data_IF_885315644964
#
_entry.id   IF_885315644964
#
_cell.length_a   1.000
_cell.length_b   1.000
_cell.length_c   1.000
_cell.angle_alpha   90.00
_cell.angle_beta   90.00
_cell.angle_gamma   90.00
#
_symmetry.space_group_name_H-M   'P 1'
#
loop_
_entity.id
_entity.type
_entity.pdbx_description
1 polymer ?
#
# COMPACT_ATOMS: atom_id res chain seq x y z
N UNK A 1 3.28 -88.16 7.46
CA UNK A 1 2.84 -87.36 9.06
C UNK A 1 3.18 -85.90 8.73
N UNK A 2 1.52 -85.21 9.02
CA UNK A 2 1.27 -84.19 8.84
C UNK A 2 1.76 -82.86 9.58
N UNK A 3 2.47 -81.91 9.23
CA UNK A 3 2.75 -80.61 10.42
C UNK A 3 2.39 -79.20 9.72
N UNK A 4 1.15 -78.86 10.22
CA UNK A 4 0.86 -77.29 9.91
C UNK A 4 2.03 -76.37 10.57
N UNK A 5 1.52 -74.90 10.03
CA UNK A 5 0.94 -73.73 9.69
C UNK A 5 1.93 -72.33 9.66
N UNK A 6 1.41 -71.56 8.75
CA UNK A 6 1.89 -70.10 9.65
C UNK A 6 2.68 -69.39 8.18
N UNK A 7 1.93 -68.57 7.53
CA UNK A 7 1.88 -67.75 6.44
C UNK A 7 2.19 -66.47 7.40
N UNK A 8 2.95 -65.24 7.33
CA UNK A 8 2.72 -63.73 8.36
C UNK A 8 2.99 -62.56 6.81
N UNK A 9 2.41 -61.86 6.78
CA UNK A 9 3.02 -60.71 5.43
C UNK A 9 3.80 -59.69 6.21
N UNK A 10 4.91 -59.54 5.80
CA UNK A 10 5.38 -58.33 5.75
C UNK A 10 5.27 -57.47 4.24
N UNK A 11 4.03 -56.55 4.44
CA UNK A 11 3.84 -55.47 3.89
C UNK A 11 4.33 -54.46 4.95
N UNK A 12 5.69 -53.53 4.42
CA UNK A 12 5.87 -52.26 5.55
C UNK A 12 7.01 -51.33 4.47
N UNK A 13 5.81 -50.50 3.94
CA UNK A 13 6.28 -48.93 3.62
C UNK A 13 7.89 -48.68 3.59
N UNK A 14 8.01 -48.31 2.58
CA UNK A 14 9.01 -47.48 1.21
C UNK A 14 8.54 -46.23 1.31
N UNK A 15 7.82 -45.51 2.51
CA UNK A 15 6.82 -44.52 2.60
C UNK A 15 6.79 -43.67 4.03
N UNK A 16 8.35 -43.47 4.03
CA UNK A 16 8.50 -42.54 5.49
C UNK A 16 9.38 -41.40 5.06
N UNK A 17 9.64 -41.13 4.24
CA UNK A 17 10.85 -40.34 3.67
C UNK A 17 10.14 -38.91 2.93
N UNK A 18 9.13 -38.78 3.07
CA UNK A 18 8.23 -37.55 2.21
C UNK A 18 7.24 -37.03 3.34
N UNK A 19 7.71 -36.64 4.19
CA UNK A 19 6.65 -35.99 5.48
C UNK A 19 7.10 -34.88 5.95
N UNK A 20 8.56 -33.89 5.83
CA UNK A 20 8.78 -32.96 6.60
C UNK A 20 9.21 -31.74 5.89
N UNK A 21 8.37 -31.13 4.82
CA UNK A 21 8.31 -29.93 3.92
C UNK A 21 6.90 -29.85 3.50
N UNK A 22 6.16 -29.67 4.76
CA UNK A 22 5.60 -28.95 4.90
C UNK A 22 5.79 -27.33 5.37
N UNK A 23 6.23 -27.05 4.24
CA UNK A 23 6.10 -25.29 3.76
C UNK A 23 4.98 -24.90 5.32
N UNK A 24 5.15 -24.30 6.28
CA UNK A 24 4.18 -23.89 7.21
C UNK A 24 2.82 -22.77 5.89
N UNK A 25 2.05 -22.67 6.13
CA UNK A 25 1.03 -21.98 5.65
C UNK A 25 1.22 -20.55 6.15
N UNK A 26 2.16 -20.47 5.58
CA UNK A 26 2.50 -18.49 5.88
C UNK A 26 1.45 -17.74 5.36
N UNK A 27 0.82 -17.84 6.77
CA UNK A 27 -1.00 -16.83 6.54
C UNK A 27 0.04 -15.17 6.03
N UNK A 28 -0.83 -14.69 5.14
CA UNK A 28 -0.12 -13.47 4.73
C UNK A 28 -0.11 -12.25 6.34
N UNK A 29 0.54 -11.66 6.40
CA UNK A 29 0.86 -10.68 6.90
C UNK A 29 -0.21 -10.34 7.82
N UNK A 30 -0.99 -10.11 8.81
CA UNK A 30 -2.37 -9.15 9.28
C UNK A 30 -2.04 -8.59 10.24
N UNK A 31 -2.50 -7.75 10.78
CA UNK A 31 -2.36 -6.53 12.26
C UNK A 31 -3.13 -7.34 13.16
N UNK A 32 -3.21 -6.78 14.33
CA UNK A 32 -3.64 -6.74 15.59
C UNK A 32 -5.32 -6.94 15.52
N UNK A 33 -5.53 -6.64 14.67
CA UNK A 33 -7.43 -6.88 13.94
C UNK A 33 -7.45 -7.69 13.08
N UNK A 34 -6.70 -8.22 12.46
CA UNK A 34 -6.51 -9.49 11.28
C UNK A 34 -6.76 -8.38 9.80
N UNK A 35 -6.65 -7.64 9.52
CA UNK A 35 -6.58 -7.05 8.58
C UNK A 35 -5.22 -7.72 7.31
N UNK A 36 -5.26 -7.40 6.04
CA UNK A 36 -4.31 -7.37 5.64
C UNK A 36 -3.87 -5.87 5.64
N UNK A 37 -2.41 -5.70 4.94
CA UNK A 37 -1.52 -4.67 4.94
C UNK A 37 -2.53 -3.68 4.04
N UNK A 38 -2.67 -2.37 4.55
CA UNK A 38 -3.91 -1.21 3.79
C UNK A 38 -2.65 -0.41 3.11
N UNK A 39 -3.18 -0.28 1.93
CA UNK A 39 -2.21 0.63 0.83
C UNK A 39 -3.21 1.90 0.20
N UNK A 40 -2.05 2.99 -0.14
CA UNK A 40 -2.53 3.85 -0.64
C UNK A 40 -4.41 3.57 -1.82
N UNK A 41 -5.22 4.35 -1.98
CA UNK A 41 -5.88 4.11 -3.05
C UNK A 41 -5.60 4.39 -4.23
N UNK A 42 -5.75 3.70 -5.59
CA UNK A 42 -4.99 3.63 -6.56
C UNK A 42 -5.86 4.88 -7.22
N UNK A 43 -6.80 5.62 -6.75
CA UNK A 43 -7.87 6.91 -7.60
C UNK A 43 -7.54 8.16 -6.89
N UNK A 44 -7.44 8.51 -5.56
CA UNK A 44 -7.04 9.28 -4.66
C UNK A 44 -5.80 9.41 -3.80
N UNK A 45 -4.98 8.71 -4.02
CA UNK A 45 -3.59 8.53 -2.76
C UNK A 45 -4.28 8.20 -1.60
N UNK A 46 -5.45 8.20 -0.61
CA UNK A 46 -5.78 8.16 0.65
C UNK A 46 -5.73 6.94 0.49
N UNK A 47 -5.02 6.68 1.92
CA UNK A 47 -5.28 5.59 2.62
C UNK A 47 -6.31 4.57 2.96
N UNK A 48 -6.51 3.25 2.06
CA UNK A 48 -7.51 2.64 2.41
C UNK A 48 -7.66 2.07 3.65
N UNK A 49 -9.07 1.61 4.32
CA UNK A 49 -9.55 1.20 5.74
C UNK A 49 -9.94 -0.06 5.12
N UNK A 50 -9.63 -1.10 6.36
CA UNK A 50 -10.23 -2.16 6.98
C UNK A 50 -11.67 -2.51 7.30
N UNK A 51 -12.43 -3.02 6.79
CA UNK A 51 -13.82 -3.47 7.72
C UNK A 51 -14.52 -4.47 7.78
N UNK A 52 -15.41 -5.06 8.83
CA UNK A 52 -16.08 -6.21 8.57
C UNK A 52 -17.35 -5.82 8.32
N UNK A 53 -18.22 -6.40 6.87
CA UNK A 53 -19.28 -6.41 6.81
C UNK A 53 -20.41 -6.95 7.39
N UNK A 54 -21.43 -6.23 7.66
CA UNK A 54 -22.79 -6.48 8.50
C UNK A 54 -23.63 -7.11 8.16
N UNK A 55 -23.96 -6.66 6.75
CA UNK A 55 -24.69 -6.45 5.64
C UNK A 55 -25.26 -8.25 5.24
N UNK A 56 -26.59 -8.33 5.74
CA UNK A 56 -26.81 -9.79 5.15
C UNK A 56 -26.50 -10.22 3.90
N UNK A 57 -25.98 -11.61 3.77
CA UNK A 57 -25.37 -12.40 3.18
C UNK A 57 -23.73 -12.14 3.06
N UNK A 58 -22.61 -11.18 3.74
CA UNK A 58 -21.37 -10.99 3.53
C UNK A 58 -21.09 -10.37 5.16
N UNK A 59 -22.27 -10.92 5.74
CA UNK A 59 -21.93 -10.91 7.30
C UNK A 59 -20.51 -11.45 7.75
N UNK A 60 -19.60 -10.22 8.31
CA UNK A 60 -18.38 -11.19 9.04
C UNK A 60 -17.08 -10.83 7.60
N UNK A 61 -17.62 -10.71 6.40
CA UNK A 61 -16.49 -10.83 5.31
C UNK A 61 -15.73 -9.65 5.81
N UNK A 62 -14.25 -9.48 5.52
CA UNK A 62 -13.48 -7.84 5.37
C UNK A 62 -13.65 -7.77 3.88
N UNK A 63 -13.63 -6.47 3.88
CA UNK A 63 -13.64 -5.84 3.13
C UNK A 63 -12.71 -4.11 3.05
N UNK A 64 -11.90 -3.84 1.94
CA UNK A 64 -10.96 -2.72 2.21
C UNK A 64 -11.84 -1.57 1.30
N UNK A 65 -12.05 -0.37 1.97
CA UNK A 65 -12.21 0.93 0.82
C UNK A 65 -11.67 1.72 1.11
N UNK A 66 -11.78 3.13 0.23
CA UNK A 66 -11.55 4.48 0.75
C UNK A 66 -12.40 5.43 1.48
N UNK A 67 -12.09 5.88 2.47
CA UNK A 67 -12.94 6.53 3.35
C UNK A 67 -13.25 7.95 3.09
N UNK A 68 -12.56 8.50 1.74
CA UNK A 68 -13.61 9.54 1.02
C UNK A 68 -15.04 9.29 0.23
N UNK A 69 -15.77 7.97 0.85
CA UNK A 69 -16.80 7.53 0.63
C UNK A 69 -18.41 8.17 1.08
N UNK A 70 -18.11 9.38 1.14
CA UNK A 70 -19.05 10.16 2.00
C UNK A 70 -19.91 11.09 1.10
N UNK A 71 -21.01 11.24 1.03
CA UNK A 71 -22.24 11.57 -0.25
C UNK A 71 -21.67 13.16 -0.60
N UNK A 72 -21.49 12.97 -1.72
CA UNK A 72 -20.53 14.04 -2.46
C UNK A 72 -20.52 13.55 -3.71
N UNK A 73 -20.78 14.36 -4.94
CA UNK A 73 -19.94 13.74 -6.54
C UNK A 73 -18.64 13.25 -6.74
N UNK A 74 -17.57 13.80 -5.55
CA UNK A 74 -16.37 13.97 -5.69
C UNK A 74 -15.83 12.37 -4.98
N UNK A 75 -16.90 11.91 -4.15
CA UNK A 75 -16.80 10.20 -3.71
C UNK A 75 -15.99 9.46 -4.00
N UNK A 76 -14.39 9.18 -3.25
CA UNK A 76 -13.93 8.41 -4.38
C UNK A 76 -14.74 6.34 -3.94
N UNK A 77 -15.39 5.95 -4.93
CA UNK A 77 -15.95 4.67 -4.92
C UNK A 77 -14.98 3.21 -4.92
N UNK A 78 -13.84 3.20 -4.72
CA UNK A 78 -12.58 2.53 -4.00
C UNK A 78 -13.34 1.15 -3.47
N UNK A 79 -13.23 0.19 -3.65
CA UNK A 79 -14.03 -1.14 -2.40
C UNK A 79 -13.64 -2.35 -2.90
N UNK A 80 -12.69 -2.97 -2.58
CA UNK A 80 -12.57 -4.55 -3.11
C UNK A 80 -12.94 -5.27 -1.13
N UNK A 81 -13.48 -6.68 -1.47
CA UNK A 81 -13.57 -7.62 -0.79
C UNK A 81 -12.38 -8.23 -0.66
N UNK A 82 -11.76 -8.99 0.35
CA UNK A 82 -10.78 -9.22 0.87
C UNK A 82 -10.22 -10.10 -0.35
N UNK A 83 -10.65 -10.96 -0.95
CA UNK A 83 -10.33 -12.07 -2.38
C UNK A 83 -10.10 -11.03 -3.37
N UNK A 84 -10.86 -10.04 -3.64
CA UNK A 84 -10.00 -9.07 -4.62
C UNK A 84 -9.20 -8.24 -4.18
N UNK A 85 -8.74 -8.40 -2.73
CA UNK A 85 -7.43 -7.24 -2.38
C UNK A 85 -6.33 -7.54 -2.51
N UNK A 86 -6.18 -9.39 -2.03
CA UNK A 86 -4.94 -9.92 -2.38
C UNK A 86 -3.94 -9.94 -3.66
N UNK A 87 -4.86 -9.84 -4.78
CA UNK A 87 -4.31 -9.71 -6.00
C UNK A 87 -3.39 -7.96 -6.29
N UNK A 88 -4.52 -7.71 -5.19
CA UNK A 88 -4.11 -5.95 -5.70
C UNK A 88 -2.42 -5.57 -5.12
N UNK A 89 -2.79 -6.46 -3.76
CA UNK A 89 -1.39 -6.73 -2.70
C UNK A 89 -0.24 -7.14 -3.56
N UNK A 90 -0.67 -8.36 -4.12
CA UNK A 90 0.17 -9.03 -4.95
C UNK A 90 1.09 -8.07 -6.14
N UNK A 91 0.11 -7.35 -6.99
CA UNK A 91 0.42 -6.56 -7.93
C UNK A 91 1.20 -5.17 -7.34
N UNK A 92 1.18 -4.96 -5.94
CA UNK A 92 2.02 -3.79 -5.43
C UNK A 92 3.12 -4.46 -4.48
N UNK A 93 3.36 -5.72 -5.18
CA UNK A 93 4.86 -6.16 -3.94
C UNK A 93 4.53 -5.77 -2.62
N UNK A 94 3.52 -5.59 -2.06
CA UNK A 94 3.15 -5.85 -0.79
C UNK A 94 2.94 -7.32 -0.12
N UNK A 95 2.76 -8.42 -0.85
CA UNK A 95 2.07 -9.30 -0.63
C UNK A 95 2.90 -10.80 -1.41
N UNK A 96 4.13 -11.31 -0.96
CA UNK A 96 4.25 -12.41 -2.17
C UNK A 96 3.74 -13.06 -3.44
N UNK A 97 3.98 -13.60 -4.00
CA UNK A 97 3.32 -14.15 -5.14
C UNK A 97 2.95 -15.29 -5.05
N UNK A 98 2.93 -16.04 -4.45
CA UNK A 98 2.58 -17.37 -3.85
C UNK A 98 0.60 -17.10 -3.34
N UNK A 99 0.83 -15.97 -2.68
CA UNK A 99 -0.48 -15.74 -1.69
C UNK A 99 -1.60 -15.17 -3.29
N UNK A 100 -1.75 -15.16 -4.52
CA UNK A 100 -2.12 -14.99 -5.41
C UNK A 100 -2.76 -15.97 -5.94
N UNK A 101 -2.34 -17.56 -5.69
CA UNK A 101 -2.62 -18.54 -5.91
C UNK A 101 -3.74 -19.95 -4.85
N UNK A 102 -3.49 -19.49 -3.50
CA UNK A 102 -4.17 -19.97 -2.28
C UNK A 102 -5.35 -19.83 -2.09
N UNK A 103 -6.30 -19.22 -2.85
CA UNK A 103 -7.74 -19.39 -3.50
C UNK A 103 -8.31 -20.19 -4.71
N UNK A 104 -7.71 -20.92 -5.28
CA UNK A 104 -7.68 -22.06 -6.14
C UNK A 104 -7.78 -23.07 -6.07
N UNK A 105 -7.74 -23.68 -5.43
CA UNK A 105 -7.18 -24.81 -5.26
C UNK A 105 -8.07 -25.82 -4.93
N UNK A 106 -9.59 -25.86 -5.49
CA UNK A 106 -10.32 -26.62 -6.03
C UNK A 106 -10.20 -27.65 -7.50
N UNK A 107 -9.55 -28.30 -7.54
CA UNK A 107 -8.95 -29.10 -8.98
C UNK A 107 -8.24 -28.71 -9.45
N UNK A 108 -6.96 -29.03 -9.37
CA UNK A 108 -5.78 -29.66 -10.87
C UNK A 108 -4.65 -30.48 -9.89
N UNK A 109 -4.06 -31.34 -10.91
CA UNK A 109 -3.79 -32.31 -10.49
C UNK A 109 -1.64 -31.65 -10.62
N UNK A 110 -1.02 -32.39 -9.12
CA UNK A 110 0.21 -31.37 -9.22
C UNK A 110 0.95 -31.74 -10.09
N UNK A 111 1.40 -31.34 -11.60
CA UNK A 111 2.19 -31.76 -12.32
C UNK A 111 3.94 -30.96 -12.19
N UNK A 112 4.57 -31.87 -11.95
CA UNK A 112 6.02 -31.72 -11.12
C UNK A 112 6.59 -31.26 -12.73
N UNK A 113 6.88 -29.98 -12.38
CA UNK A 113 7.64 -29.01 -13.37
C UNK A 113 9.01 -29.56 -13.62
N UNK A 114 9.01 -30.31 -14.69
CA UNK A 114 10.63 -30.75 -15.31
C UNK A 114 10.85 -29.75 -16.66
N UNK A 115 11.67 -29.26 -16.69
CA UNK A 115 12.59 -28.76 -17.40
C UNK A 115 13.58 -27.21 -17.00
N UNK A 116 14.85 -27.64 -17.03
CA UNK A 116 15.95 -26.49 -16.46
C UNK A 116 15.46 -24.62 -17.36
N UNK A 117 14.67 -24.74 -18.47
CA UNK A 117 15.27 -23.91 -19.57
C UNK A 117 13.79 -22.61 -19.21
N UNK A 118 13.12 -22.72 -18.26
CA UNK A 118 12.39 -22.03 -17.67
C UNK A 118 12.66 -21.19 -16.38
N UNK A 119 13.43 -21.26 -16.08
CA UNK A 119 14.09 -20.78 -15.44
C UNK A 119 14.82 -19.79 -15.69
N UNK A 120 15.40 -19.64 -16.79
CA UNK A 120 16.71 -18.64 -16.95
C UNK A 120 15.95 -17.38 -17.83
N UNK A 121 14.59 -17.55 -18.23
CA UNK A 121 13.48 -16.36 -18.76
C UNK A 121 12.72 -15.84 -17.24
N UNK A 122 12.80 -16.97 -16.44
CA UNK A 122 12.37 -16.13 -15.14
C UNK A 122 13.23 -14.89 -14.38
N UNK A 123 14.71 -15.62 -14.75
CA UNK A 123 15.59 -14.32 -14.07
C UNK A 123 15.55 -13.23 -15.04
N UNK A 124 15.94 -13.43 -16.17
CA UNK A 124 16.08 -11.57 -17.25
C UNK A 124 14.79 -11.21 -17.03
N UNK A 125 13.44 -12.09 -16.77
CA UNK A 125 12.28 -10.88 -16.11
C UNK A 125 12.85 -10.14 -14.74
N UNK A 126 13.03 -10.70 -13.73
CA UNK A 126 13.48 -10.09 -12.85
C UNK A 126 14.27 -9.00 -12.66
N UNK A 127 15.29 -9.01 -13.82
CA UNK A 127 16.75 -8.20 -14.21
C UNK A 127 16.38 -7.28 -15.11
N UNK A 128 15.26 -7.56 -15.86
CA UNK A 128 14.64 -6.12 -16.36
C UNK A 128 13.57 -5.30 -15.48
N UNK A 129 13.15 -5.87 -14.77
CA UNK A 129 11.86 -5.51 -13.72
C UNK A 129 13.09 -4.84 -12.80
N UNK A 130 14.30 -4.87 -12.42
CA UNK A 130 15.35 -4.24 -11.41
C UNK A 130 15.79 -2.92 -11.83
N UNK A 131 15.81 -2.94 -13.51
CA UNK A 131 16.46 -2.23 -13.87
C UNK A 131 15.66 -0.82 -13.92
N UNK A 132 14.22 -1.42 -14.66
CA UNK A 132 12.92 -0.53 -14.19
C UNK A 132 12.57 0.32 -13.17
N UNK A 133 12.90 -0.53 -12.03
CA UNK A 133 12.68 0.04 -10.49
C UNK A 133 14.20 0.95 -10.34
N UNK A 134 15.45 0.83 -10.84
CA UNK A 134 15.94 1.54 -10.33
C UNK A 134 16.45 3.09 -11.14
N UNK A 135 15.52 2.89 -12.87
CA UNK A 135 15.45 3.75 -13.30
C UNK A 135 14.21 4.74 -12.27
N UNK A 136 13.50 4.22 -12.27
CA UNK A 136 12.04 4.85 -11.28
C UNK A 136 12.80 5.36 -10.39
N UNK A 137 13.24 4.65 -9.52
CA UNK A 137 14.11 5.39 -8.24
C UNK A 137 15.12 6.65 -8.76
N UNK A 138 15.47 6.72 -9.49
CA UNK A 138 16.69 7.73 -9.82
C UNK A 138 15.48 9.03 -10.44
N UNK A 139 14.58 8.62 -11.04
CA UNK A 139 13.38 9.83 -11.42
C UNK A 139 12.50 10.38 -10.36
N UNK A 140 12.05 9.34 -9.25
CA UNK A 140 11.73 9.94 -7.87
C UNK A 140 12.74 10.91 -7.34
N UNK A 141 14.03 10.30 -7.13
CA UNK A 141 14.80 11.25 -6.39
C UNK A 141 15.35 12.59 -7.33
N UNK A 142 15.12 12.71 -8.53
CA UNK A 142 15.12 14.12 -9.25
C UNK A 142 13.91 14.74 -9.14
N UNK A 143 13.04 13.94 -8.84
CA UNK A 143 11.37 14.51 -8.27
C UNK A 143 11.49 15.25 -7.20
N UNK A 144 12.34 14.76 -5.96
CA UNK A 144 12.13 15.27 -5.02
C UNK A 144 13.07 15.93 -4.45
N UNK A 145 14.58 15.86 -5.69
CA UNK A 145 15.34 17.48 -5.34
C UNK A 145 14.56 18.87 -6.16
N UNK A 146 13.65 18.40 -7.19
CA UNK A 146 12.96 19.97 -7.88
C UNK A 146 11.86 20.31 -6.93
N UNK A 147 11.11 19.27 -5.92
CA UNK A 147 10.59 19.68 -4.78
C UNK A 147 10.84 20.57 -3.82
N UNK A 148 11.89 19.80 -4.08
CA UNK A 148 12.42 20.45 -2.48
C UNK A 148 13.19 22.02 -3.07
N UNK A 149 13.53 21.95 -4.08
CA UNK A 149 14.19 23.34 -4.14
C UNK A 149 13.32 24.06 -4.70
N UNK A 150 11.92 23.94 -5.15
CA UNK A 150 10.52 24.39 -5.02
C UNK A 150 10.49 25.27 -3.82
N UNK A 151 10.27 24.17 -2.38
CA UNK A 151 9.81 24.22 -1.07
C UNK A 151 10.83 25.47 -0.59
N UNK A 152 11.99 25.27 -0.61
CA UNK A 152 12.77 26.24 -0.68
C UNK A 152 12.94 27.69 -1.44
N UNK A 153 12.42 27.86 -2.38
CA UNK A 153 12.23 28.80 -3.28
C UNK A 153 11.19 29.85 -2.36
N UNK A 154 9.69 28.85 -2.11
CA UNK A 154 8.51 28.90 -1.33
C UNK A 154 8.95 30.07 0.17
N UNK A 155 9.66 29.10 0.51
CA UNK A 155 10.07 29.96 2.45
C UNK A 155 10.67 30.83 1.94
N UNK A 156 11.80 31.40 0.91
CA UNK A 156 12.63 32.73 0.58
C UNK A 156 11.56 33.20 -0.05
N UNK A 157 10.43 33.24 -0.79
CA UNK A 157 9.49 34.30 -0.75
C UNK A 157 8.57 34.69 0.26
N UNK A 158 8.53 33.59 1.29
CA UNK A 158 7.50 33.67 2.35
C UNK A 158 8.47 34.79 3.57
N UNK A 159 9.45 34.52 3.66
CA UNK A 159 10.68 35.98 4.44
C UNK A 159 10.94 37.29 3.75
N UNK A 160 10.31 37.33 2.42
CA UNK A 160 10.33 38.65 1.91
C UNK A 160 9.19 39.26 2.06
N UNK A 161 8.08 38.15 1.92
CA UNK A 161 6.75 39.03 1.96
C UNK A 161 6.41 39.57 3.22
N UNK A 162 6.87 38.65 4.27
CA UNK A 162 6.47 38.92 6.28
C UNK A 162 7.37 40.75 5.70
N UNK A 163 8.74 40.63 5.55
CA UNK A 163 9.56 41.94 5.66
C UNK A 163 8.86 42.95 4.82
N UNK A 164 7.70 42.98 3.97
CA UNK A 164 7.31 43.56 2.76
C UNK A 164 5.89 44.60 3.60
N UNK A 165 5.54 43.38 4.52
CA UNK A 165 4.20 43.23 5.35
C UNK A 165 4.47 44.21 6.72
N UNK A 166 5.56 44.19 6.71
CA UNK A 166 6.12 44.84 8.20
C UNK A 166 6.19 46.55 8.12
N UNK A 167 6.74 46.54 6.66
CA UNK A 167 7.01 48.04 5.99
C UNK A 167 5.81 48.65 5.91
N UNK A 168 4.87 47.95 5.65
CA UNK A 168 3.85 48.06 5.08
C UNK A 168 2.87 48.71 6.39
N UNK A 169 2.38 48.12 7.53
CA UNK A 169 2.00 47.99 8.71
C UNK A 169 2.56 48.90 9.29
N UNK A 170 3.74 49.50 9.25
CA UNK A 170 5.04 50.71 9.71
C UNK A 170 3.96 52.07 9.29
N UNK A 171 3.84 52.02 7.51
CA UNK A 171 3.53 52.90 6.74
C UNK A 171 2.27 53.33 7.09
N UNK A 172 1.21 52.16 6.84
CA UNK A 172 -0.05 52.32 7.55
C UNK A 172 -0.26 53.12 9.07
N UNK A 173 0.46 52.98 9.94
CA UNK A 173 0.15 53.45 11.38
C UNK A 173 0.62 54.84 11.36
N UNK A 174 1.79 55.14 10.59
CA UNK A 174 2.38 56.79 10.96
C UNK A 174 1.04 57.62 9.94
N UNK A 175 0.66 56.91 8.85
CA UNK A 175 -0.51 57.95 8.33
C UNK A 175 -2.01 57.37 9.51
N UNK A 176 -2.16 56.89 9.57
CA UNK A 176 -3.28 56.39 11.12
C UNK A 176 -3.13 58.20 12.04
N UNK A 177 -1.86 57.62 12.68
CA UNK A 177 -1.66 58.37 13.68
C UNK A 177 -1.43 59.77 13.23
N UNK A 178 -1.20 60.45 11.56
CA UNK A 178 -0.79 61.80 11.37
C UNK A 178 -2.67 62.24 11.31
N UNK A 179 -3.77 61.59 10.63
CA UNK A 179 -5.03 61.59 10.92
C UNK A 179 -5.60 62.01 12.06
N UNK A 180 -4.92 61.10 12.87
CA UNK A 180 -5.79 61.42 14.64
C UNK A 180 -5.20 62.50 14.68
N UNK A 181 -3.95 63.22 14.47
CA UNK A 181 -3.73 64.19 15.25
C UNK A 181 -4.07 65.35 14.37
N UNK A 182 -4.11 65.86 12.72
CA UNK A 182 -5.19 66.46 12.23
C UNK A 182 -6.27 66.32 12.59
N UNK A 183 -7.04 65.35 13.22
CA UNK A 183 -8.53 65.44 13.61
C UNK A 183 -8.68 66.38 15.09
N UNK A 184 -7.66 65.91 15.96
CA UNK A 184 -7.56 66.46 17.13
C UNK A 184 -7.38 68.07 17.10
N UNK A 185 -6.38 68.42 15.99
CA UNK A 185 -6.31 69.93 15.76
C UNK A 185 -7.84 70.39 15.23
N UNK A 186 -8.31 69.50 14.25
CA UNK A 186 -9.76 70.37 14.23
C UNK A 186 -10.68 70.54 15.11
N UNK A 187 -10.53 69.40 16.13
CA UNK A 187 -11.99 69.58 17.18
C UNK A 187 -11.76 70.64 18.08
N UNK A 188 -10.09 71.05 18.61
CA UNK A 188 -9.81 72.29 19.59
C UNK A 188 -10.11 73.26 18.60
N UNK A 189 -10.12 73.54 17.63
CA UNK A 189 -10.31 74.82 17.14
C UNK A 189 -11.91 75.19 16.95
#
# INVERSE_FOLDING_TARGET
MASSSQSTPFGASHSAYRDELRIPELEPYRDEAGFLPLVPCSKCGTLLIGRVSHKEGSKGKRFYKCPLLEHTDYACRTYYFEEHYVPLLVSKGVLPRHFSQLRGRDGMGLEVMKDGKDMLKACQGVDACQELMESAVIHLKDSEALLKALVDSNSKLMTKMDKIGERLLVVGAVKVFILVLVLLVLLVK
#
